data_IF_223553976245
#
_entry.id   IF_223553976245
#
_cell.length_a   1.000
_cell.length_b   1.000
_cell.length_c   1.000
_cell.angle_alpha   90.00
_cell.angle_beta   90.00
_cell.angle_gamma   90.00
#
_symmetry.space_group_name_H-M   'P 1'
#
loop_
_entity.id
_entity.type
_entity.pdbx_description
1 polymer ?
#
# COMPACT_ATOMS: atom_id res chain seq x y z
N UNK A 1 7.59 31.25 12.16
CA UNK A 1 6.97 30.22 10.74
C UNK A 1 5.81 29.90 10.80
N UNK A 2 5.70 29.08 11.44
CA UNK A 2 4.34 28.59 11.95
C UNK A 2 3.22 29.00 12.21
N UNK A 3 3.46 30.52 12.82
CA UNK A 3 2.09 31.28 13.09
C UNK A 3 1.78 31.85 11.53
N UNK A 4 2.32 32.20 10.45
CA UNK A 4 2.00 32.48 8.98
C UNK A 4 0.72 31.41 8.23
N UNK A 5 1.15 30.29 8.77
CA UNK A 5 0.42 28.55 7.79
C UNK A 5 -0.71 29.21 8.63
N UNK A 6 -0.79 29.21 9.75
CA UNK A 6 -1.99 29.31 11.07
C UNK A 6 -2.72 30.29 10.28
N UNK A 7 -2.35 31.60 10.64
CA UNK A 7 -2.77 32.86 10.02
C UNK A 7 -3.70 32.42 8.66
N UNK A 8 -2.43 32.06 7.55
CA UNK A 8 -3.26 32.02 6.01
C UNK A 8 -4.11 30.57 5.52
N UNK A 9 -4.27 29.54 6.79
CA UNK A 9 -6.01 29.05 6.68
C UNK A 9 -7.01 29.10 7.64
N UNK A 10 -7.07 29.90 8.80
CA UNK A 10 -7.71 30.97 9.29
C UNK A 10 -8.61 32.00 7.99
N UNK A 11 -7.60 32.52 7.18
CA UNK A 11 -8.30 33.19 6.40
C UNK A 11 -9.10 32.72 4.81
N UNK A 12 -8.28 31.46 4.95
CA UNK A 12 -8.64 30.64 3.70
C UNK A 12 -10.48 30.25 3.67
N UNK A 13 -10.93 30.38 5.04
CA UNK A 13 -12.51 29.22 4.90
C UNK A 13 -12.39 28.28 4.44
N UNK A 14 -11.66 27.24 4.71
CA UNK A 14 -11.63 26.30 3.64
C UNK A 14 -11.10 25.26 5.04
N UNK A 15 -12.53 24.10 4.73
CA UNK A 15 -12.48 23.02 5.93
C UNK A 15 -11.81 22.21 5.39
N UNK A 16 -11.26 22.06 4.22
CA UNK A 16 -10.32 20.76 3.57
C UNK A 16 -8.39 21.80 3.24
N UNK A 17 -8.37 23.16 3.85
CA UNK A 17 -6.51 23.05 3.74
C UNK A 17 -5.90 22.28 4.96
N UNK A 18 -5.39 22.10 4.57
CA UNK A 18 -4.11 22.21 6.12
C UNK A 18 -2.56 22.49 5.67
N UNK A 19 -1.76 22.43 6.68
CA UNK A 19 -0.51 22.28 6.31
C UNK A 19 0.34 21.23 6.33
N UNK A 20 1.23 21.11 5.08
CA UNK A 20 1.59 20.11 4.54
C UNK A 20 2.56 19.17 5.60
N UNK A 21 3.54 20.00 6.58
CA UNK A 21 4.35 19.68 7.43
C UNK A 21 3.41 18.46 8.83
N UNK A 22 2.27 18.69 8.80
CA UNK A 22 1.36 18.30 10.01
C UNK A 22 1.20 17.05 9.23
N UNK A 23 1.04 16.90 8.24
CA UNK A 23 0.91 15.60 7.09
C UNK A 23 -0.30 16.00 6.93
N UNK A 24 -0.50 15.12 5.45
CA UNK A 24 -1.74 14.76 4.56
C UNK A 24 -2.58 13.55 4.41
N UNK A 25 -3.80 13.49 4.89
CA UNK A 25 -4.23 12.09 5.66
C UNK A 25 -4.53 11.00 4.48
N UNK A 26 -5.10 11.80 3.13
CA UNK A 26 -4.41 11.17 1.70
C UNK A 26 -3.49 10.96 1.18
N UNK A 27 -2.44 11.59 1.60
CA UNK A 27 -0.90 11.65 0.53
C UNK A 27 -0.18 10.86 1.59
N UNK A 28 -0.70 10.86 2.92
CA UNK A 28 0.90 9.96 3.72
C UNK A 28 0.84 8.47 3.75
N UNK A 29 1.83 7.94 3.79
CA UNK A 29 1.67 6.59 4.22
C UNK A 29 1.66 6.18 5.17
N UNK A 30 0.30 5.65 6.01
CA UNK A 30 0.01 5.40 7.05
C UNK A 30 1.15 3.74 8.08
N UNK A 31 1.58 2.87 6.88
CA UNK A 31 2.49 2.47 7.31
C UNK A 31 2.94 1.29 5.77
N UNK A 32 3.27 0.37 6.46
CA UNK A 32 3.69 -0.79 5.03
C UNK A 32 3.00 -2.45 5.55
N UNK A 33 2.69 -2.87 4.28
CA UNK A 33 2.64 -4.62 4.09
C UNK A 33 3.85 -5.19 3.58
N UNK A 34 4.18 -6.10 4.43
CA UNK A 34 5.37 -6.77 3.68
C UNK A 34 4.81 -7.62 2.47
N UNK A 35 5.91 -8.08 1.26
CA UNK A 35 5.65 -8.75 0.06
C UNK A 35 6.21 -9.99 0.45
N UNK A 36 6.66 -10.22 1.55
CA UNK A 36 7.27 -12.01 1.51
C UNK A 36 8.48 -12.15 0.69
N UNK A 37 8.86 -10.75 0.23
CA UNK A 37 9.85 -10.29 -0.71
C UNK A 37 11.08 -9.22 -0.06
N UNK A 38 12.37 -9.87 0.74
CA UNK A 38 13.09 -8.49 1.25
C UNK A 38 13.22 -7.40 -0.38
N UNK A 39 13.43 -7.83 -1.56
CA UNK A 39 14.22 -7.39 -2.09
C UNK A 39 13.01 -6.09 -2.82
N UNK A 40 11.99 -7.38 -3.36
CA UNK A 40 10.56 -6.27 -3.57
C UNK A 40 10.02 -5.48 -2.36
N UNK A 41 10.65 -5.55 -1.13
CA UNK A 41 10.27 -4.59 -0.18
C UNK A 41 11.02 -3.39 -0.25
N UNK A 42 12.43 -3.34 -0.60
CA UNK A 42 13.49 -2.57 -0.81
C UNK A 42 12.70 -1.61 -2.06
N UNK A 43 12.48 -2.26 -3.27
CA UNK A 43 11.85 -1.36 -4.87
C UNK A 43 10.95 -0.54 -4.36
N UNK A 44 10.23 -0.71 -3.05
CA UNK A 44 8.39 -0.78 -3.08
C UNK A 44 8.79 0.66 -1.85
N UNK A 45 9.33 0.11 -0.91
CA UNK A 45 9.59 1.40 0.25
C UNK A 45 10.90 1.98 0.53
N UNK A 46 11.92 1.61 0.21
CA UNK A 46 13.34 2.16 0.44
C UNK A 46 13.77 1.37 1.39
N UNK A 47 13.12 0.49 1.86
CA UNK A 47 13.92 -0.40 2.98
C UNK A 47 13.52 -1.75 2.88
N UNK A 48 14.56 -3.10 2.93
CA UNK A 48 13.90 -4.57 3.09
C UNK A 48 13.37 -4.90 4.08
N UNK A 49 12.63 -3.86 5.27
CA UNK A 49 11.55 -4.06 6.15
C UNK A 49 10.49 -3.22 5.82
N UNK A 50 10.07 -2.96 5.15
CA UNK A 50 9.00 -1.82 4.66
C UNK A 50 8.15 -2.98 3.72
N UNK A 51 7.67 -2.72 2.61
CA UNK A 51 6.73 -3.25 1.23
C UNK A 51 5.95 -2.71 0.95
N UNK A 52 4.72 -2.80 0.63
CA UNK A 52 3.88 -1.84 0.16
C UNK A 52 3.70 -1.17 1.08
N UNK A 53 3.55 0.50 0.15
CA UNK A 53 2.47 1.21 1.32
C UNK A 53 0.99 0.72 1.70
N UNK A 54 1.01 1.38 2.58
CA UNK A 54 -0.65 1.10 3.11
C UNK A 54 -2.10 1.42 2.21
N UNK A 55 -2.07 2.65 3.14
CA UNK A 55 -3.60 3.37 2.31
C UNK A 55 -3.64 4.03 1.23
N UNK A 56 -2.52 3.29 0.16
CA UNK A 56 -2.49 3.31 -1.34
C UNK A 56 -2.78 2.17 -2.38
N UNK A 57 -2.97 2.68 -3.57
CA UNK A 57 -3.56 1.79 -4.75
C UNK A 57 -1.99 1.21 -4.81
N UNK A 58 -1.84 -0.41 -5.19
CA UNK A 58 -0.92 -0.72 -6.20
C UNK A 58 -1.01 -1.45 -7.32
N UNK A 59 -0.54 -1.45 -8.78
CA UNK A 59 -0.66 -2.05 -9.54
C UNK A 59 0.62 -2.79 -10.18
N UNK A 60 0.52 -3.95 -10.49
CA UNK A 60 1.49 -4.95 -10.61
C UNK A 60 0.92 -4.98 -12.42
N UNK A 61 1.82 -4.66 -13.47
CA UNK A 61 1.71 -4.41 -14.72
C UNK A 61 2.90 -5.02 -15.47
N UNK A 62 2.64 -5.63 -16.83
CA UNK A 62 4.04 -5.92 -17.61
C UNK A 62 2.66 -7.31 -18.27
N UNK A 63 3.70 -8.03 -19.01
CA UNK A 63 2.92 -9.01 -20.07
C UNK A 63 2.27 -10.16 -19.55
N UNK A 64 1.76 -11.15 -19.83
CA UNK A 64 1.51 -12.04 -19.41
C UNK A 64 2.44 -13.37 -19.15
N UNK A 65 2.55 -13.94 -17.87
CA UNK A 65 3.47 -14.95 -17.30
C UNK A 65 4.96 -13.94 -17.18
N UNK A 66 5.18 -13.09 -16.87
CA UNK A 66 5.82 -12.07 -16.14
C UNK A 66 6.18 -12.31 -14.60
N UNK A 67 5.74 -13.09 -14.30
CA UNK A 67 4.91 -12.90 -12.03
C UNK A 67 4.36 -12.16 -12.14
N UNK A 68 3.27 -11.77 -12.80
CA UNK A 68 2.42 -10.22 -12.02
C UNK A 68 1.55 -11.45 -10.67
N UNK A 69 0.67 -12.51 -11.44
CA UNK A 69 -0.05 -12.84 -10.38
C UNK A 69 0.93 -13.51 -8.98
N UNK A 70 1.75 -14.49 -9.43
CA UNK A 70 2.96 -14.70 -8.29
C UNK A 70 3.13 -13.68 -7.50
N UNK A 71 4.09 -12.43 -7.87
CA UNK A 71 3.76 -11.16 -7.00
C UNK A 71 2.58 -10.85 -5.81
N UNK A 72 1.62 -11.11 -6.55
CA UNK A 72 0.36 -9.95 -5.75
C UNK A 72 -0.35 -11.58 -4.89
N UNK A 73 -0.16 -12.44 -5.28
CA UNK A 73 -0.47 -13.64 -4.14
C UNK A 73 0.04 -13.57 -2.91
N UNK A 74 1.62 -13.73 -3.55
CA UNK A 74 2.77 -13.58 -1.98
C UNK A 74 2.64 -12.42 -0.84
N UNK A 75 2.20 -10.91 -1.64
CA UNK A 75 2.11 -10.56 -0.85
C UNK A 75 0.80 -10.44 -0.05
N UNK A 76 -0.47 -10.93 -0.30
CA UNK A 76 -1.79 -11.93 0.28
C UNK A 76 -1.51 -12.76 1.74
N UNK A 77 -0.63 -13.87 0.80
CA UNK A 77 0.25 -14.95 1.82
C UNK A 77 0.68 -13.84 2.67
N UNK A 78 1.66 -13.30 2.42
CA UNK A 78 2.72 -12.80 3.35
C UNK A 78 1.46 -11.88 4.64
N UNK A 79 0.82 -10.73 3.79
CA UNK A 79 -0.16 -10.33 4.85
C UNK A 79 -1.47 -11.07 5.52
N UNK A 80 -1.63 -12.08 5.53
CA UNK A 80 -2.26 -13.40 6.25
C UNK A 80 -1.33 -14.08 7.47
N UNK A 81 -0.50 -13.94 7.01
CA UNK A 81 0.71 -14.48 8.01
C UNK A 81 0.81 -13.55 9.10
N UNK A 82 0.82 -12.47 8.76
CA UNK A 82 1.58 -11.05 9.78
C UNK A 82 0.08 -11.08 10.43
N UNK A 83 -1.05 -10.97 9.99
CA UNK A 83 -2.17 -10.52 10.47
C UNK A 83 -2.92 -11.99 10.83
N UNK A 84 -2.63 -12.85 11.87
CA UNK A 84 -3.71 -14.06 12.28
C UNK A 84 -5.17 -13.63 12.04
N UNK A 85 -5.96 -12.55 12.57
CA UNK A 85 -7.00 -12.64 12.09
C UNK A 85 -7.53 -11.24 11.26
N UNK A 86 -6.64 -10.90 10.05
CA UNK A 86 -6.78 -10.60 8.75
C UNK A 86 -7.79 -11.29 7.82
N UNK A 87 -8.15 -10.66 6.71
CA UNK A 87 -8.97 -11.04 5.73
C UNK A 87 -8.67 -10.51 4.60
N UNK A 88 -8.53 -11.01 3.41
CA UNK A 88 -8.21 -10.97 2.06
C UNK A 88 -9.06 -11.51 0.81
N UNK A 89 -10.15 -10.06 0.22
CA UNK A 89 -10.24 -10.55 -0.49
C UNK A 89 -10.12 -10.49 -1.91
N UNK A 90 -9.54 -11.29 -2.40
CA UNK A 90 -9.50 -11.62 -3.61
C UNK A 90 -10.31 -11.88 -4.94
N UNK A 91 -10.30 -11.17 -6.11
CA UNK A 91 -11.35 -10.72 -7.10
C UNK A 91 -10.23 -11.64 -8.40
N UNK A 92 -11.21 -12.75 -8.77
CA UNK A 92 -10.27 -13.01 -10.03
C UNK A 92 -11.08 -13.17 -10.97
N UNK A 93 -10.60 -12.50 -12.24
CA UNK A 93 -11.06 -12.60 -13.18
C UNK A 93 -11.07 -13.35 -14.93
N UNK A 94 -9.48 -14.13 -14.16
CA UNK A 94 -9.04 -14.67 -15.78
C UNK A 94 -9.05 -16.25 -15.38
N UNK A 95 -9.67 -16.70 -14.90
CA UNK A 95 -10.19 -18.56 -14.31
C UNK A 95 -8.40 -18.89 -14.05
N UNK A 96 -7.61 -17.92 -13.70
CA UNK A 96 -6.26 -18.79 -13.78
C UNK A 96 -6.01 -19.18 -12.33
N UNK A 97 -6.43 -19.07 -11.65
CA UNK A 97 -6.09 -19.26 -10.42
C UNK A 97 -7.18 -21.14 -9.40
N UNK A 98 -6.20 -21.87 -9.11
CA UNK A 98 -6.84 -23.19 -8.37
C UNK A 98 -6.63 -23.64 -7.05
N UNK A 99 -7.42 -24.05 -6.74
CA UNK A 99 -7.48 -24.50 -4.77
C UNK A 99 -6.03 -24.46 -4.29
N UNK A 100 -5.31 -25.44 -5.34
CA UNK A 100 -3.96 -25.80 -4.93
C UNK A 100 -3.10 -24.93 -5.10
N UNK A 101 -3.04 -23.96 -5.77
CA UNK A 101 -2.48 -22.75 -5.73
C UNK A 101 -2.66 -21.35 -4.23
N UNK A 102 -3.46 -22.19 -3.81
CA UNK A 102 -3.98 -21.15 -2.14
C UNK A 102 -4.15 -21.66 -1.10
N UNK A 103 -3.71 -23.27 -1.30
CA UNK A 103 -3.48 -24.18 -0.11
C UNK A 103 -1.92 -24.29 0.08
#
# INVERSE_FOLDING_TARGET
MSDIFNQLLEETNNEYAGIAEDGVEAGDVSGFIGTGSYAMNALLSGSIFGGLPQNKVTAFAGEPSVGKTFYALNVCYQFLEDNPNGFVFYFESESAISKSFLS
#
